data_IF_845739080004
#
_entry.id   IF_845739080004
#
_cell.length_a   1.000
_cell.length_b   1.000
_cell.length_c   1.000
_cell.angle_alpha   90.00
_cell.angle_beta   90.00
_cell.angle_gamma   90.00
#
_symmetry.space_group_name_H-M   'P 1'
#
loop_
_entity.id
_entity.type
_entity.pdbx_description
1 polymer ?
#
# COMPACT_ATOMS: atom_id res chain seq x y z
N UNK A 1 24.53 -28.16 -11.11
CA UNK A 1 24.41 -27.01 -10.62
C UNK A 1 23.70 -26.42 -11.30
N UNK A 2 22.06 -26.13 -11.16
CA UNK A 2 21.17 -25.50 -12.30
C UNK A 2 21.54 -24.03 -11.77
N UNK A 3 21.75 -23.25 -13.13
CA UNK A 3 22.16 -21.63 -12.90
C UNK A 3 20.65 -21.00 -11.99
N UNK A 4 21.33 -19.36 -11.69
CA UNK A 4 20.16 -18.84 -10.79
C UNK A 4 19.39 -18.19 -11.17
N UNK A 5 18.35 -17.95 -10.63
CA UNK A 5 17.25 -17.51 -10.72
C UNK A 5 16.91 -16.30 -11.12
N UNK A 6 16.73 -16.24 -12.25
CA UNK A 6 15.90 -15.22 -13.44
C UNK A 6 15.20 -14.24 -12.87
N UNK A 7 15.25 -13.54 -12.16
CA UNK A 7 14.47 -12.21 -12.03
C UNK A 7 13.09 -12.85 -12.51
N UNK A 8 12.13 -13.00 -12.05
CA UNK A 8 11.01 -13.19 -13.16
C UNK A 8 10.01 -11.41 -12.98
N UNK A 9 10.34 -10.93 -13.90
CA UNK A 9 9.12 -10.03 -14.07
C UNK A 9 7.68 -9.59 -14.35
N UNK A 10 6.39 -9.30 -13.36
CA UNK A 10 5.84 -9.67 -13.48
C UNK A 10 5.19 -8.18 -13.85
N UNK A 11 4.07 -8.33 -14.69
CA UNK A 11 3.21 -7.20 -15.52
C UNK A 11 2.46 -6.40 -14.63
N UNK A 12 2.36 -5.58 -14.45
CA UNK A 12 1.48 -4.81 -13.26
C UNK A 12 -0.46 -5.10 -13.61
N UNK A 13 -0.28 -5.15 -15.53
CA UNK A 13 -1.91 -4.64 -15.44
C UNK A 13 -2.31 -6.25 -15.70
N UNK A 14 -1.68 -6.93 -15.99
CA UNK A 14 -2.45 -8.74 -16.38
C UNK A 14 -1.57 -9.66 -15.18
N UNK A 15 -0.86 -9.22 -14.23
CA UNK A 15 -0.27 -10.33 -13.08
C UNK A 15 0.33 -11.77 -13.63
N UNK A 16 0.86 -11.16 -14.81
CA UNK A 16 1.29 -12.70 -15.77
C UNK A 16 2.95 -11.95 -16.14
N UNK A 17 3.78 -13.42 -15.74
CA UNK A 17 5.30 -12.90 -15.60
C UNK A 17 5.47 -12.41 -17.10
N UNK A 18 6.35 -11.75 -17.79
CA UNK A 18 6.45 -11.02 -18.74
C UNK A 18 8.11 -12.13 -19.44
N UNK A 19 8.01 -12.12 -20.46
CA UNK A 19 9.36 -12.94 -21.10
C UNK A 19 9.90 -11.93 -21.28
N UNK A 20 11.14 -11.70 -21.47
CA UNK A 20 12.37 -10.14 -21.35
C UNK A 20 12.46 -9.76 -22.86
N UNK A 21 11.45 -10.45 -23.84
CA UNK A 21 11.74 -9.58 -25.39
C UNK A 21 10.73 -8.60 -25.67
N UNK A 22 9.37 -8.35 -24.11
CA UNK A 22 8.78 -7.43 -24.28
C UNK A 22 8.02 -6.45 -23.14
N UNK A 23 9.25 -6.53 -22.51
CA UNK A 23 9.07 -5.87 -20.98
C UNK A 23 9.39 -4.26 -21.02
N UNK A 24 8.74 -3.55 -20.74
CA UNK A 24 9.02 -1.92 -20.64
C UNK A 24 8.31 -1.48 -19.31
N UNK A 25 9.74 -0.81 -18.49
CA UNK A 25 9.74 -0.11 -17.66
C UNK A 25 9.61 0.91 -17.28
N UNK A 26 8.56 1.46 -16.12
CA UNK A 26 8.45 2.69 -16.17
C UNK A 26 9.56 3.71 -15.32
N UNK A 27 10.10 4.72 -15.86
CA UNK A 27 11.70 4.69 -15.45
C UNK A 27 10.55 6.02 -13.62
N UNK A 28 9.94 5.91 -13.84
CA UNK A 28 8.93 6.49 -12.57
C UNK A 28 9.12 5.62 -11.30
N UNK A 29 8.66 4.42 -11.39
CA UNK A 29 7.76 3.74 -10.43
C UNK A 29 8.34 2.38 -10.27
N UNK A 30 9.49 1.76 -11.57
CA UNK A 30 9.99 0.56 -12.07
C UNK A 30 9.07 -0.68 -12.52
N UNK A 31 7.72 -0.23 -12.27
CA UNK A 31 6.89 -1.39 -12.60
C UNK A 31 7.51 -1.65 -14.25
N UNK A 32 7.10 -3.08 -14.35
CA UNK A 32 6.83 -3.82 -15.71
C UNK A 32 5.78 -4.05 -16.42
N UNK A 33 5.57 -3.78 -17.93
CA UNK A 33 4.78 -4.33 -18.38
C UNK A 33 4.69 -5.00 -19.63
N UNK A 34 3.73 -5.41 -20.06
CA UNK A 34 3.64 -6.21 -21.33
C UNK A 34 3.57 -4.90 -22.45
N UNK A 35 4.51 -4.87 -23.43
CA UNK A 35 4.12 -4.14 -24.62
C UNK A 35 2.54 -3.85 -24.97
N UNK A 36 1.94 -4.96 -25.43
CA UNK A 36 0.43 -5.84 -25.92
C UNK A 36 -0.61 -5.23 -24.64
N UNK A 37 0.67 -4.90 -23.05
CA UNK A 37 -1.27 -4.72 -21.90
C UNK A 37 -1.42 -3.19 -21.84
N UNK A 38 -0.41 -2.35 -22.55
CA UNK A 38 -0.44 -0.69 -22.51
C UNK A 38 -0.55 -0.06 -24.00
N UNK A 39 -0.85 -1.10 -25.05
CA UNK A 39 -1.12 -0.78 -26.60
C UNK A 39 -0.16 -0.25 -27.19
N UNK A 40 1.28 -0.59 -26.77
CA UNK A 40 2.39 -0.11 -27.56
C UNK A 40 2.77 -1.60 -28.77
N UNK A 41 3.07 -1.44 -29.78
CA UNK A 41 3.48 -2.43 -30.46
C UNK A 41 5.08 -2.39 -30.28
N UNK A 42 5.35 -4.16 -31.01
CA UNK A 42 6.93 -4.41 -30.48
C UNK A 42 7.63 -3.27 -31.27
N UNK A 43 7.02 -3.21 -32.51
CA UNK A 43 8.26 -2.07 -33.11
C UNK A 43 8.49 -1.39 -32.28
N UNK A 44 7.35 -0.42 -31.50
CA UNK A 44 7.32 1.15 -30.90
C UNK A 44 8.63 0.48 -29.55
N UNK A 45 8.45 -0.66 -29.24
CA UNK A 45 9.44 -1.01 -28.12
C UNK A 45 11.40 -0.23 -28.29
N UNK A 46 11.29 -0.84 -29.70
CA UNK A 46 12.89 -1.11 -30.21
C UNK A 46 13.06 0.56 -30.51
N UNK A 47 12.25 1.58 -30.60
CA UNK A 47 12.12 2.75 -30.64
C UNK A 47 12.37 3.32 -29.52
N UNK A 48 11.69 2.89 -28.84
CA UNK A 48 11.45 3.60 -27.20
C UNK A 48 12.70 3.17 -26.52
N UNK A 49 13.77 2.04 -27.03
CA UNK A 49 15.18 1.77 -25.42
C UNK A 49 15.52 3.53 -25.47
N UNK A 50 15.02 4.82 -26.54
CA UNK A 50 16.21 5.60 -25.93
C UNK A 50 15.28 6.99 -25.02
N UNK A 51 14.08 6.27 -25.18
CA UNK A 51 13.50 7.38 -24.24
C UNK A 51 12.69 7.44 -23.13
N UNK A 52 12.62 7.39 -22.10
CA UNK A 52 12.34 7.05 -20.94
C UNK A 52 10.06 7.29 -20.78
N UNK A 53 9.73 6.29 -21.07
CA UNK A 53 8.88 6.13 -20.72
C UNK A 53 7.92 5.78 -19.60
N UNK A 54 7.03 6.32 -19.44
CA UNK A 54 5.98 6.70 -17.92
C UNK A 54 4.91 5.91 -18.01
N UNK A 55 4.64 5.18 -16.86
CA UNK A 55 3.38 4.50 -16.89
C UNK A 55 2.24 5.39 -16.74
N UNK A 56 0.93 5.28 -17.29
CA UNK A 56 -0.37 5.71 -17.23
C UNK A 56 -0.90 6.10 -16.14
N UNK A 57 -0.51 5.78 -14.98
CA UNK A 57 -0.55 6.01 -13.33
C UNK A 57 0.49 7.03 -12.95
N UNK A 58 1.87 7.24 -13.74
CA UNK A 58 2.41 7.94 -13.20
C UNK A 58 2.55 9.21 -14.26
N UNK A 59 2.39 9.07 -15.26
CA UNK A 59 1.94 10.49 -16.30
C UNK A 59 0.58 10.84 -15.75
N UNK A 60 -0.33 10.47 -15.70
CA UNK A 60 -1.27 10.89 -14.70
C UNK A 60 -1.12 11.94 -13.36
N UNK A 61 0.33 11.52 -12.54
CA UNK A 61 0.24 12.42 -11.27
C UNK A 61 1.36 13.14 -11.68
N UNK A 62 2.12 12.89 -12.77
CA UNK A 62 3.03 14.02 -13.06
C UNK A 62 2.47 15.43 -13.77
N UNK A 63 0.82 15.05 -14.36
CA UNK A 63 0.39 15.89 -15.47
C UNK A 63 0.77 16.15 -16.87
N UNK A 64 1.77 15.10 -16.93
CA UNK A 64 2.20 14.46 -18.44
C UNK A 64 1.33 14.52 -19.57
N UNK A 65 0.82 15.03 -20.42
CA UNK A 65 -0.30 14.61 -21.48
C UNK A 65 0.94 13.94 -22.45
N UNK A 66 0.15 12.58 -22.55
CA UNK A 66 0.70 11.86 -23.53
C UNK A 66 0.10 12.60 -24.88
N UNK A 67 0.80 13.13 -25.46
CA UNK A 67 0.32 13.59 -26.91
C UNK A 67 1.10 12.34 -28.14
N UNK A 68 -0.49 11.92 -28.52
CA UNK A 68 -0.36 10.59 -29.25
C UNK A 68 0.18 11.27 -30.63
N UNK A 69 0.77 11.95 -31.13
CA UNK A 69 1.47 12.83 -31.97
C UNK A 69 0.96 11.74 -33.49
N UNK A 70 0.41 11.98 -34.21
CA UNK A 70 0.35 11.56 -35.34
C UNK A 70 -0.94 13.46 -36.23
N UNK A 71 -0.22 13.86 -36.34
CA UNK A 71 -0.64 15.50 -37.36
C UNK A 71 0.01 14.69 -38.92
N UNK A 72 -1.23 14.22 -39.68
CA UNK A 72 -0.95 13.90 -40.26
C UNK A 72 -1.07 15.38 -41.75
N UNK A 73 -0.78 16.08 -41.75
CA UNK A 73 -0.73 17.41 -42.96
C UNK A 73 -1.67 17.20 -43.94
N UNK A 74 -2.04 17.69 -44.82
CA UNK A 74 -3.22 18.43 -45.72
C UNK A 74 -3.19 18.09 -47.11
N UNK A 75 -3.89 17.54 -47.97
CA UNK A 75 -3.44 17.73 -49.06
C UNK A 75 -4.94 17.88 -50.00
N UNK A 76 -5.46 19.15 -50.27
CA UNK A 76 -7.07 19.08 -51.16
C UNK A 76 -7.07 17.83 -52.21
N UNK A 77 -8.09 18.10 -52.59
CA UNK A 77 -9.17 18.13 -53.90
C UNK A 77 -10.54 18.01 -54.04
N UNK A 78 -11.33 18.95 -54.57
CA UNK A 78 -12.66 18.50 -54.28
C UNK A 78 -13.77 17.89 -55.24
N UNK A 79 -14.96 16.95 -54.85
CA UNK A 79 -15.58 16.64 -55.63
C UNK A 79 -16.99 16.79 -55.15
N UNK A 80 -18.11 17.56 -55.94
CA UNK A 80 -19.44 17.99 -55.03
C UNK A 80 -19.86 16.72 -56.19
N UNK A 81 -20.81 15.73 -55.22
CA UNK A 81 -21.92 15.69 -55.58
C UNK A 81 -23.13 14.71 -54.91
N UNK A 82 -24.40 15.13 -54.72
CA UNK A 82 -25.33 14.42 -54.11
C UNK A 82 -26.16 14.01 -52.76
N UNK A 83 -26.74 14.86 -51.99
CA UNK A 83 -27.47 14.73 -51.23
C UNK A 83 -28.82 13.63 -51.52
N UNK A 84 -28.22 12.75 -50.97
CA UNK A 84 -29.29 11.05 -51.57
C UNK A 84 -29.75 10.99 -49.55
N UNK A 85 -30.48 11.34 -48.98
CA UNK A 85 -31.52 10.38 -48.14
C UNK A 85 -30.77 9.18 -47.68
N UNK A 86 -29.88 9.19 -46.60
CA UNK A 86 -29.80 8.25 -46.05
C UNK A 86 -30.21 8.42 -43.90
N UNK A 87 -30.81 7.68 -43.22
CA UNK A 87 -31.74 8.05 -42.39
C UNK A 87 -30.41 7.85 -41.22
N UNK A 88 -30.53 8.59 -40.48
CA UNK A 88 -29.24 9.48 -39.38
C UNK A 88 -29.95 8.13 -37.97
N UNK A 89 -30.61 7.47 -38.51
CA UNK A 89 -30.85 6.30 -37.02
C UNK A 89 -30.03 5.40 -36.68
N UNK A 90 -29.14 4.66 -37.52
CA UNK A 90 -27.98 3.76 -36.88
C UNK A 90 -26.66 4.50 -36.28
N UNK A 91 -26.41 5.63 -36.39
CA UNK A 91 -25.52 6.58 -35.54
C UNK A 91 -26.01 6.48 -34.00
N UNK A 92 -26.96 6.99 -33.70
CA UNK A 92 -27.49 7.35 -32.20
C UNK A 92 -27.54 5.74 -31.64
N UNK A 93 -28.39 4.83 -32.18
CA UNK A 93 -28.09 3.32 -31.56
C UNK A 93 -26.38 2.86 -31.26
N UNK A 94 -25.30 3.41 -31.94
CA UNK A 94 -24.33 3.14 -31.58
C UNK A 94 -23.67 3.69 -30.49
N UNK A 95 -24.00 5.07 -30.09
CA UNK A 95 -23.71 5.68 -29.67
C UNK A 95 -24.35 5.63 -28.59
N UNK A 96 -25.37 5.20 -27.89
CA UNK A 96 -26.24 4.53 -26.96
C UNK A 96 -25.81 3.72 -26.46
N UNK A 97 -25.28 2.66 -27.35
CA UNK A 97 -24.25 1.30 -27.00
C UNK A 97 -23.15 1.67 -25.95
N UNK A 98 -22.59 2.60 -26.75
CA UNK A 98 -20.59 3.28 -26.02
C UNK A 98 -21.09 3.69 -24.48
N UNK A 99 -22.33 4.28 -24.56
CA UNK A 99 -22.85 4.73 -23.18
C UNK A 99 -23.05 3.88 -22.30
N UNK A 100 -23.76 3.40 -22.44
CA UNK A 100 -24.49 2.44 -21.55
C UNK A 100 -22.99 1.47 -20.92
N UNK A 101 -22.40 1.29 -22.59
CA UNK A 101 -21.13 0.16 -21.95
C UNK A 101 -20.03 1.12 -20.91
N UNK A 102 -19.62 2.11 -21.17
CA UNK A 102 -19.08 2.79 -20.21
C UNK A 102 -19.33 3.34 -19.37
N UNK A 103 -20.47 3.59 -19.01
CA UNK A 103 -21.78 3.58 -17.45
C UNK A 103 -21.67 2.45 -16.54
N UNK A 104 -21.78 0.84 -17.44
CA UNK A 104 -21.20 0.05 -16.41
C UNK A 104 -20.16 -0.17 -16.16
N UNK A 105 -18.96 -0.03 -17.34
CA UNK A 105 -17.47 -0.01 -16.56
C UNK A 105 -17.55 1.12 -15.38
N UNK A 106 -17.77 2.06 -15.59
CA UNK A 106 -17.64 3.11 -14.56
C UNK A 106 -18.52 2.69 -13.18
N UNK A 107 -19.65 2.05 -13.29
CA UNK A 107 -20.25 1.43 -12.14
C UNK A 107 -19.50 0.30 -11.28
N UNK A 108 -18.75 -0.40 -12.17
CA UNK A 108 -18.12 -1.61 -11.80
C UNK A 108 -16.90 -1.25 -11.31
N UNK A 109 -16.06 -0.50 -12.04
CA UNK A 109 -15.14 0.11 -10.79
C UNK A 109 -15.23 0.86 -9.62
N UNK A 110 -16.13 1.44 -9.51
CA UNK A 110 -16.99 2.33 -8.69
C UNK A 110 -16.84 1.24 -7.08
N UNK A 111 -17.78 0.32 -7.85
CA UNK A 111 -18.47 -0.84 -6.89
C UNK A 111 -16.79 -1.51 -6.62
N UNK A 112 -15.80 -1.94 -7.18
CA UNK A 112 -14.43 -2.70 -7.19
C UNK A 112 -14.18 -1.67 -6.32
N UNK A 113 -14.15 -0.60 -6.59
CA UNK A 113 -13.05 0.45 -5.51
C UNK A 113 -13.93 0.70 -3.78
N UNK A 114 -15.18 0.55 -3.96
CA UNK A 114 -15.82 0.98 -2.88
C UNK A 114 -15.49 -0.55 -1.69
N UNK A 115 -15.71 -1.90 -2.58
CA UNK A 115 -15.58 -3.09 -1.71
C UNK A 115 -14.02 -3.44 -1.36
N UNK A 116 -13.18 -2.70 -2.07
CA UNK A 116 -11.63 -2.80 -1.81
C UNK A 116 -11.01 -2.07 -0.13
N UNK A 117 -12.29 -0.51 -0.43
CA UNK A 117 -12.21 0.27 0.80
C UNK A 117 -12.78 -0.37 2.20
N UNK A 118 -13.90 -0.83 1.68
CA UNK A 118 -14.41 -1.53 3.02
C UNK A 118 -14.14 -2.68 3.55
N UNK A 119 -13.32 -4.01 2.67
CA UNK A 119 -12.11 -4.87 3.22
C UNK A 119 -11.44 -4.41 3.65
N UNK A 120 -10.24 -2.67 3.29
CA UNK A 120 -9.11 -2.88 4.20
C UNK A 120 -9.69 -1.90 5.40
N UNK A 121 -10.60 -0.98 5.11
CA UNK A 121 -11.60 -0.54 6.62
C UNK A 121 -11.60 -1.80 7.46
N UNK A 122 -12.19 -2.62 7.16
CA UNK A 122 -12.27 -3.76 8.22
C UNK A 122 -11.20 -4.57 8.96
N UNK A 123 -10.06 -4.54 7.48
CA UNK A 123 -8.83 -5.23 8.39
C UNK A 123 -8.13 -4.41 9.35
N UNK A 124 -8.46 -3.20 8.82
CA UNK A 124 -7.88 -1.81 9.91
C UNK A 124 -8.46 -2.15 11.35
N UNK A 125 -10.15 -2.21 11.65
CA UNK A 125 -10.42 -2.23 12.45
C UNK A 125 -10.17 -3.48 13.34
N UNK A 126 -9.93 -4.40 12.60
CA UNK A 126 -10.02 -5.78 13.56
C UNK A 126 -8.60 -5.63 13.76
N UNK A 127 -7.56 -4.91 13.23
CA UNK A 127 -6.07 -4.96 14.13
C UNK A 127 -6.16 -3.93 15.13
N UNK A 128 -6.38 -2.82 15.36
CA UNK A 128 -6.30 -2.14 16.11
C UNK A 128 -7.39 -2.82 17.38
N UNK A 129 -8.23 -3.16 16.78
CA UNK A 129 -9.41 -4.34 18.50
C UNK A 129 -8.17 -4.73 18.92
N UNK A 130 -7.76 -5.76 18.22
CA UNK A 130 -6.56 -6.94 18.32
C UNK A 130 -5.84 -6.36 19.08
N UNK A 131 -4.87 -5.27 18.73
CA UNK A 131 -3.75 -4.36 19.66
C UNK A 131 -4.33 -3.64 20.96
N UNK A 132 -5.79 -3.57 20.98
CA UNK A 132 -6.01 -2.71 21.87
C UNK A 132 -6.27 -3.23 23.09
N UNK A 133 -6.85 -4.97 22.85
CA UNK A 133 -7.09 -6.08 23.58
C UNK A 133 -5.72 -6.75 24.33
N UNK A 134 -4.82 -6.49 22.68
CA UNK A 134 -3.40 -7.34 24.23
C UNK A 134 -2.87 -5.91 24.67
N UNK A 135 -2.71 -4.11 24.97
CA UNK A 135 -2.21 -3.52 25.47
C UNK A 135 -3.40 -3.17 26.76
N UNK A 136 -4.82 -3.63 26.44
CA UNK A 136 -5.53 -3.64 27.82
C UNK A 136 -5.06 -4.75 28.84
N UNK A 137 -4.82 -6.04 28.31
CA UNK A 137 -4.37 -7.47 28.87
C UNK A 137 -2.86 -7.03 29.52
N UNK A 138 -1.75 -6.33 29.02
CA UNK A 138 -0.75 -6.18 29.31
C UNK A 138 -1.04 -5.12 30.44
N UNK A 139 -1.82 -3.93 30.59
CA UNK A 139 -2.19 -2.86 31.94
C UNK A 139 -2.64 -3.94 32.76
N UNK A 140 -3.62 -4.75 32.81
CA UNK A 140 -4.09 -5.38 34.06
C UNK A 140 -2.85 -6.69 34.45
N UNK A 141 -1.92 -6.97 33.31
CA UNK A 141 -0.47 -8.04 34.24
C UNK A 141 -0.10 -6.94 34.97
N UNK A 142 0.49 -5.65 34.29
CA UNK A 142 1.26 -4.47 35.09
C UNK A 142 0.24 -3.98 36.12
N UNK A 143 -0.56 -3.71 36.30
CA UNK A 143 -1.34 -3.46 37.69
C UNK A 143 -1.52 -4.39 38.92
N UNK A 144 -1.69 -5.68 38.58
CA UNK A 144 -1.30 -6.98 39.40
C UNK A 144 0.04 -7.16 39.70
N UNK A 145 0.98 -6.59 39.27
CA UNK A 145 2.12 -6.37 39.68
C UNK A 145 2.57 -5.12 40.93
N UNK A 146 1.80 -4.31 40.82
CA UNK A 146 2.01 -2.77 41.71
C UNK A 146 2.01 -2.88 43.10
N UNK A 147 0.85 -4.01 43.21
CA UNK A 147 1.07 -4.09 44.51
C UNK A 147 1.57 -5.39 45.17
N UNK A 148 1.99 -5.95 44.52
CA UNK A 148 2.76 -6.86 44.59
C UNK A 148 4.14 -6.16 45.24
N UNK A 149 4.68 -5.57 44.65
CA UNK A 149 5.81 -4.76 44.64
C UNK A 149 6.08 -4.09 45.80
N UNK A 150 4.83 -3.02 46.10
CA UNK A 150 4.12 -2.44 47.21
C UNK A 150 3.80 -3.01 48.54
N UNK A 151 4.05 -4.55 48.49
CA UNK A 151 3.71 -5.28 49.81
C UNK A 151 5.14 -5.79 50.09
N UNK A 152 5.92 -6.10 49.49
CA UNK A 152 7.18 -6.56 49.04
C UNK A 152 8.09 -5.37 49.82
N UNK A 153 7.75 -3.93 49.42
CA UNK A 153 8.59 -3.09 49.91
C UNK A 153 8.20 -2.64 51.42
N UNK A 154 6.26 -2.51 51.90
CA UNK A 154 6.26 -2.73 52.87
C UNK A 154 6.76 -3.93 54.00
N UNK A 155 7.29 -5.01 53.53
CA UNK A 155 7.83 -6.32 54.46
C UNK A 155 9.16 -5.67 54.94
N UNK A 156 9.88 -5.15 53.41
CA UNK A 156 11.51 -5.30 54.29
C UNK A 156 11.43 -3.76 54.56
N UNK A 157 10.49 -2.76 54.20
CA UNK A 157 11.04 -1.58 55.73
C UNK A 157 10.68 -1.80 57.00
N UNK A 158 9.53 -2.77 57.15
CA UNK A 158 9.35 -3.08 58.52
C UNK A 158 10.63 -3.81 59.14
N UNK A 159 10.98 -5.26 58.06
CA UNK A 159 12.52 -5.70 58.99
C UNK A 159 13.95 -4.94 58.81
N UNK A 160 13.57 -3.66 58.49
CA UNK A 160 14.52 -2.83 58.30
C UNK A 160 14.28 -1.53 59.77
N UNK A 161 13.45 -1.40 60.26
CA UNK A 161 13.22 -0.97 61.33
C UNK A 161 13.56 -1.77 62.40
N UNK A 162 13.16 -2.92 62.49
CA UNK A 162 13.35 -4.27 63.47
C UNK A 162 14.75 -4.40 63.55
N UNK A 163 15.40 -4.28 62.81
CA UNK A 163 16.89 -4.30 62.35
C UNK A 163 17.56 -3.56 63.46
N UNK A 164 17.15 -2.45 62.82
CA UNK A 164 17.56 -0.70 63.00
C UNK A 164 17.11 -0.62 64.79
N UNK A 165 16.28 -1.09 65.25
CA UNK A 165 15.69 -1.21 66.70
C UNK A 165 16.96 -2.21 67.43
N UNK A 166 16.97 -3.48 67.13
CA UNK A 166 18.22 -4.49 67.58
C UNK A 166 19.45 -3.74 67.75
N UNK A 167 19.86 -3.24 66.73
CA UNK A 167 21.07 -2.93 66.64
C UNK A 167 21.43 -1.65 67.83
N UNK A 168 19.92 -0.43 68.05
CA UNK A 168 20.24 0.57 69.14
C UNK A 168 20.48 -0.01 70.60
N UNK A 169 19.60 -1.93 70.47
CA UNK A 169 19.76 -2.14 72.10
C UNK A 169 20.92 -2.74 72.43
N UNK A 170 21.40 -3.83 70.85
CA UNK A 170 22.89 -4.15 71.77
C UNK A 170 24.34 -2.86 71.45
N UNK A 171 23.70 -1.88 71.51
CA UNK A 171 24.90 -0.51 71.32
C UNK A 171 25.38 -0.14 73.09
N UNK A 172 24.30 -0.11 74.17
CA UNK A 172 24.45 0.04 75.17
C UNK A 172 25.27 -1.21 75.89
N UNK A 173 25.21 -2.29 75.06
CA UNK A 173 26.23 -3.47 76.08
C UNK A 173 27.04 -3.42 75.60
N UNK A 174 27.58 -2.82 74.15
CA UNK A 174 29.12 -3.06 74.08
C UNK A 174 30.06 -2.01 74.39
N UNK A 175 29.08 -0.95 75.13
CA UNK A 175 29.58 0.31 76.08
C UNK A 175 29.98 -0.23 77.26
N UNK A 176 29.66 -1.02 77.97
CA UNK A 176 29.58 -1.38 79.12
C UNK A 176 30.57 -2.54 79.59
N UNK A 177 30.79 -3.51 78.08
CA UNK A 177 31.98 -4.71 77.95
C UNK A 177 32.96 -3.65 77.78
N UNK A 178 33.34 -2.94 77.56
CA UNK A 178 34.32 -2.09 77.20
C UNK A 178 35.09 -1.11 78.21
N UNK A 179 34.44 -0.67 79.05
CA UNK A 179 34.49 -0.46 80.10
C UNK A 179 34.73 -0.76 81.48
N UNK A 180 34.52 -2.35 81.56
CA UNK A 180 35.02 -3.13 82.90
C UNK A 180 36.29 -3.86 82.27
#
# INVERSE_FOLDING_TARGET
>A
MPPKISKQFICKVCSRAIIYKNVIQCTFCDDCYHSRCIGISSDQVYSSTVNKWTCPPCANRLGIRIVSGFSVSDSDDGAKKKASSLGSDDGDKTIAKWENMLEKQIQRFLSDLQSKFESQFEKFNCAVEDNLSDIKNEIIKISKQTPNIDNKLSDLNDRIAELEEKMKSFTPQLTEDIAE
#
